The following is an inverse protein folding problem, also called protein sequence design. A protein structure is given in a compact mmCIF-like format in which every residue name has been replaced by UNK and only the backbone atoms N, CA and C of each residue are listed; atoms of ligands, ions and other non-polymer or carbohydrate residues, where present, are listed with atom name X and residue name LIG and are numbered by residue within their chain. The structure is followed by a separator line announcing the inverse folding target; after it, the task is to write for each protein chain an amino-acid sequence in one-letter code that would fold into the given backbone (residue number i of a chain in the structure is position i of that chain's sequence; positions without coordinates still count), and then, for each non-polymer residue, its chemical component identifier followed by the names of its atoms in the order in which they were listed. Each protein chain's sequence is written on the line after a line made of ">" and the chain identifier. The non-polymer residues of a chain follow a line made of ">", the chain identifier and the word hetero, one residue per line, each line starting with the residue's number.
data_IF_677730543719
#
_entry.id   IF_677730543719
#
_cell.length_a   1.000
_cell.length_b   1.000
_cell.length_c   1.000
_cell.angle_alpha   90.00
_cell.angle_beta   90.00
_cell.angle_gamma   90.00
#
_symmetry.space_group_name_H-M   'P 1'
#
loop_
_entity.id
_entity.type
_entity.pdbx_description
1 polymer ?
#
# COMPACT_ATOMS: atom_id res chain seq x y z
N UNK A 1 4.60 -16.28 -12.98
CA UNK A 1 5.07 -17.35 -14.14
C UNK A 1 4.96 -16.48 -15.43
N UNK A 2 5.52 -16.08 -16.19
CA UNK A 2 6.13 -15.40 -17.73
C UNK A 2 5.63 -16.13 -18.69
N UNK A 3 4.84 -15.68 -19.57
CA UNK A 3 4.25 -16.52 -20.49
C UNK A 3 4.43 -15.26 -22.33
N UNK A 4 5.48 -15.45 -22.66
CA UNK A 4 5.54 -14.87 -24.57
C UNK A 4 4.49 -15.44 -25.50
N UNK A 5 3.31 -14.60 -25.42
CA UNK A 5 2.64 -14.39 -26.53
C UNK A 5 2.29 -13.97 -27.42
N UNK A 6 2.86 -14.47 -28.88
CA UNK A 6 3.35 -14.04 -30.03
C UNK A 6 4.32 -12.87 -29.71
N UNK A 7 4.15 -11.34 -29.81
CA UNK A 7 4.78 -10.14 -29.87
C UNK A 7 4.65 -9.49 -28.33
N UNK A 8 3.80 -9.88 -27.42
CA UNK A 8 3.50 -9.41 -25.66
C UNK A 8 4.14 -10.50 -24.97
N UNK A 9 4.90 -9.88 -23.57
CA UNK A 9 5.14 -10.91 -22.75
C UNK A 9 4.18 -10.73 -21.44
N UNK A 10 3.38 -11.20 -21.19
CA UNK A 10 2.45 -11.51 -19.74
C UNK A 10 2.85 -12.19 -19.17
N UNK A 11 2.67 -11.35 -18.20
CA UNK A 11 2.96 -11.90 -16.33
C UNK A 11 2.21 -12.23 -15.51
N UNK A 12 1.81 -13.62 -14.97
CA UNK A 12 0.94 -13.57 -13.98
C UNK A 12 1.73 -14.15 -12.78
N UNK A 13 1.23 -13.52 -11.57
CA UNK A 13 1.59 -13.50 -10.18
C UNK A 13 0.22 -13.88 -9.14
N UNK A 14 0.88 -14.99 -8.40
CA UNK A 14 -0.28 -15.43 -6.95
C UNK A 14 0.42 -15.26 -5.76
N UNK A 15 -0.22 -15.02 -4.92
CA UNK A 15 0.25 -14.87 -3.53
C UNK A 15 -0.60 -15.57 -2.71
N UNK A 16 0.05 -15.84 -1.71
CA UNK A 16 -1.25 -16.43 -0.30
C UNK A 16 -0.32 -16.29 0.79
N UNK A 17 -1.27 -15.86 1.45
CA UNK A 17 -0.38 -15.26 3.31
C UNK A 17 -1.26 -16.41 4.14
N UNK A 18 -0.58 -17.25 5.11
CA UNK A 18 -1.19 -18.10 5.67
C UNK A 18 -1.68 -17.22 6.66
N UNK A 19 -2.94 -17.74 7.33
CA UNK A 19 -3.23 -17.24 8.24
C UNK A 19 -2.47 -17.72 9.86
N UNK A 20 -1.91 -17.22 10.81
CA UNK A 20 -1.31 -17.33 12.20
C UNK A 20 -1.94 -17.28 13.14
N UNK A 21 -1.82 -17.97 14.34
CA UNK A 21 -1.88 -17.44 15.55
C UNK A 21 -0.90 -17.27 16.26
N UNK A 22 -0.53 -16.24 17.18
CA UNK A 22 0.50 -15.49 17.66
C UNK A 22 0.27 -14.99 18.78
N UNK A 23 0.95 -16.11 19.88
CA UNK A 23 0.82 -15.71 21.65
C UNK A 23 1.54 -14.49 21.95
N UNK A 24 1.30 -13.50 22.65
CA UNK A 24 1.68 -12.47 23.12
C UNK A 24 1.42 -11.79 24.18
N UNK A 25 2.38 -11.28 24.98
CA UNK A 25 2.26 -10.99 26.47
C UNK A 25 1.96 -9.70 26.34
N UNK A 26 0.65 -9.12 27.24
CA UNK A 26 0.55 -7.77 27.70
C UNK A 26 0.13 -7.51 28.72
N UNK A 27 1.00 -6.02 29.18
CA UNK A 27 0.46 -5.37 30.80
C UNK A 27 -0.56 -4.36 30.60
N UNK A 28 -1.86 -4.54 31.17
CA UNK A 28 -2.79 -4.34 31.12
C UNK A 28 -2.68 -3.35 32.39
N UNK A 29 -2.55 -1.56 32.17
CA UNK A 29 -2.72 -0.73 33.56
C UNK A 29 -3.78 0.16 33.40
N UNK A 30 -5.04 0.09 34.35
CA UNK A 30 -6.14 0.90 34.72
C UNK A 30 -6.35 1.86 35.09
N UNK A 31 -6.44 3.40 35.14
CA UNK A 31 -5.96 4.14 36.08
C UNK A 31 -6.71 4.95 36.55
N UNK A 32 -7.20 5.69 37.52
CA UNK A 32 -8.02 6.78 37.52
C UNK A 32 -7.45 8.39 37.35
N UNK A 33 -7.38 9.37 36.99
CA UNK A 33 -6.68 10.12 36.23
C UNK A 33 -7.66 11.98 36.78
N UNK A 34 -6.85 12.46 38.24
CA UNK A 34 -7.87 13.92 38.14
C UNK A 34 -6.51 14.61 37.16
N UNK A 35 -7.34 15.66 35.83
CA UNK A 35 -6.94 16.63 35.36
C UNK A 35 -7.31 17.97 35.86
N UNK A 36 -6.00 18.22 36.42
CA UNK A 36 -6.30 19.53 37.21
C UNK A 36 -6.30 20.76 36.55
N UNK A 37 -7.02 21.78 36.85
CA UNK A 37 -7.07 23.02 36.02
C UNK A 37 -5.37 24.05 36.53
N UNK A 38 -4.77 23.82 34.88
CA UNK A 38 -3.93 25.01 34.72
C UNK A 38 -2.78 23.74 34.73
N UNK A 39 -2.29 22.66 34.84
CA UNK A 39 -1.10 21.45 34.77
C UNK A 39 -1.27 20.82 33.56
N UNK A 40 -0.52 20.49 32.95
CA UNK A 40 -0.12 19.32 32.25
C UNK A 40 0.03 18.35 33.01
N UNK A 41 0.11 18.22 33.93
CA UNK A 41 0.15 16.77 35.04
C UNK A 41 -0.88 16.24 35.50
N UNK A 42 -0.91 15.26 34.71
CA UNK A 42 -1.97 14.05 35.21
C UNK A 42 -0.99 13.26 36.47
N UNK A 43 -2.88 13.44 37.52
CA UNK A 43 -2.42 12.97 38.52
C UNK A 43 -3.16 11.58 39.06
N UNK A 44 -2.41 10.74 39.09
CA UNK A 44 -2.97 9.50 39.44
C UNK A 44 -3.78 9.54 40.76
N UNK A 45 -5.35 9.24 40.98
CA UNK A 45 -5.97 8.87 42.13
C UNK A 45 -6.28 7.72 42.37
N UNK A 46 -6.16 6.03 41.82
CA UNK A 46 -6.34 5.05 42.18
C UNK A 46 -6.06 4.72 40.81
N UNK A 47 -5.77 2.94 41.32
CA UNK A 47 -5.48 2.14 39.98
C UNK A 47 -6.48 1.09 40.22
N UNK A 48 -7.17 0.87 39.46
CA UNK A 48 -8.68 0.28 38.57
C UNK A 48 -8.25 -1.13 38.93
N UNK A 49 -7.04 -1.45 37.71
CA UNK A 49 -6.65 -2.37 37.22
C UNK A 49 -5.40 -2.35 36.60
N UNK A 50 -4.69 -3.55 37.37
CA UNK A 50 -3.20 -4.10 36.93
C UNK A 50 -2.88 -5.42 36.52
N UNK A 51 -3.08 -5.73 35.04
CA UNK A 51 -2.59 -7.44 34.86
C UNK A 51 -0.90 -7.43 34.25
N UNK A 52 0.15 -7.83 35.08
CA UNK A 52 1.03 -8.15 33.85
C UNK A 52 1.24 -9.46 33.61
N UNK A 53 1.86 -9.83 32.59
CA UNK A 53 2.48 -10.80 31.79
C UNK A 53 0.98 -11.80 31.26
N UNK A 54 -0.36 -10.86 31.07
CA UNK A 54 -1.11 -11.87 30.63
C UNK A 54 -0.77 -12.48 28.96
N UNK A 55 -1.18 -13.50 29.09
CA UNK A 55 -0.66 -14.22 27.74
C UNK A 55 -2.07 -13.12 26.66
N UNK A 56 -2.00 -13.23 25.79
CA UNK A 56 -3.49 -12.95 24.64
C UNK A 56 -2.25 -13.64 23.39
N UNK A 57 -3.63 -14.15 22.59
CA UNK A 57 -4.02 -15.23 21.47
C UNK A 57 -4.36 -14.22 20.50
N UNK A 58 -3.64 -13.60 19.50
CA UNK A 58 -4.32 -12.87 18.62
C UNK A 58 -4.00 -13.57 17.08
N UNK A 59 -5.27 -14.13 16.52
CA UNK A 59 -5.57 -14.97 15.38
C UNK A 59 -5.24 -14.26 14.04
N UNK A 60 -4.21 -14.42 13.08
CA UNK A 60 -4.03 -13.16 11.55
C UNK A 60 -5.23 -14.08 11.43
N UNK A 61 -5.68 -13.61 10.15
CA UNK A 61 -6.72 -13.77 9.02
C UNK A 61 -5.37 -14.26 7.72
N UNK A 62 -5.71 -15.20 7.16
CA UNK A 62 -5.25 -15.21 5.44
C UNK A 62 -5.87 -14.72 4.44
N UNK A 63 -5.06 -14.47 3.39
CA UNK A 63 -4.81 -13.43 2.39
C UNK A 63 -4.77 -14.34 1.14
N UNK A 64 -5.39 -13.95 0.02
CA UNK A 64 -4.56 -13.88 -0.92
C UNK A 64 -4.68 -12.76 -2.24
N UNK A 65 -3.91 -12.83 -3.21
CA UNK A 65 -3.88 -11.97 -4.28
C UNK A 65 -3.46 -12.61 -5.60
N UNK A 66 -3.94 -12.08 -6.57
CA UNK A 66 -3.67 -12.47 -7.70
C UNK A 66 -3.22 -11.24 -9.08
N UNK A 67 -2.35 -11.59 -9.73
CA UNK A 67 -2.09 -10.34 -10.64
C UNK A 67 -2.01 -10.56 -11.95
N UNK A 68 -2.00 -9.58 -12.92
CA UNK A 68 -1.74 -9.49 -14.52
C UNK A 68 -0.88 -8.91 -14.86
N UNK A 69 -0.13 -8.89 -15.83
CA UNK A 69 0.89 -7.66 -16.67
C UNK A 69 0.98 -7.61 -17.78
N UNK A 70 0.51 -7.41 -18.78
CA UNK A 70 0.93 -7.42 -20.26
C UNK A 70 1.22 -6.24 -20.84
N UNK A 71 2.42 -6.79 -21.43
CA UNK A 71 3.85 -5.74 -21.69
C UNK A 71 4.39 -5.89 -23.06
N UNK A 72 4.70 -4.45 -24.30
CA UNK A 72 5.32 -4.82 -24.75
C UNK A 72 6.24 -3.65 -24.51
N UNK A 73 7.56 -3.75 -25.75
CA UNK A 73 8.24 -2.85 -26.27
C UNK A 73 7.09 -1.34 -26.17
N UNK A 74 7.99 -0.87 -25.00
CA UNK A 74 7.48 0.76 -25.23
C UNK A 74 6.03 0.92 -24.07
N UNK A 75 5.40 -0.47 -23.61
CA UNK A 75 3.85 -0.17 -22.94
C UNK A 75 3.93 -1.46 -22.21
N UNK A 76 3.46 -1.20 -20.91
CA UNK A 76 3.11 -2.25 -20.32
C UNK A 76 1.49 -1.48 -19.22
N UNK A 77 0.82 -2.33 -19.18
CA UNK A 77 -0.27 -2.32 -18.78
C UNK A 77 -0.29 -3.45 -17.27
N UNK A 78 -1.15 -3.45 -16.12
CA UNK A 78 -1.57 -3.99 -14.95
C UNK A 78 -2.60 -4.25 -14.44
N UNK A 79 -2.92 -5.29 -13.73
CA UNK A 79 -3.68 -5.51 -12.79
C UNK A 79 -4.10 -5.96 -11.54
N UNK A 80 -4.05 -5.85 -10.67
CA UNK A 80 -3.82 -6.49 -8.94
C UNK A 80 -4.78 -6.46 -8.42
N UNK A 81 -5.07 -7.63 -7.77
CA UNK A 81 -6.26 -8.30 -6.93
C UNK A 81 -5.84 -8.88 -5.96
N UNK A 82 -6.34 -8.34 -4.25
CA UNK A 82 -6.00 -8.74 -3.36
C UNK A 82 -6.91 -8.48 -2.56
N UNK A 83 -6.76 -9.60 -1.19
CA UNK A 83 -8.53 -10.10 -0.53
C UNK A 83 -7.70 -10.69 0.91
N UNK A 84 -8.26 -10.29 2.22
CA UNK A 84 -7.69 -10.74 3.43
C UNK A 84 -9.02 -10.92 4.32
N UNK A 85 -9.42 -12.25 4.92
CA UNK A 85 -10.18 -12.80 5.82
C UNK A 85 -9.91 -12.29 7.15
N UNK A 86 -10.32 -10.44 7.24
CA UNK A 86 -10.15 -9.62 8.56
C UNK A 86 -11.57 -9.89 9.40
N UNK A 87 -12.66 -10.61 8.75
CA UNK A 87 -13.31 -11.07 9.83
C UNK A 87 -13.45 -12.08 10.51
N UNK A 88 -12.17 -12.87 10.20
CA UNK A 88 -12.04 -13.77 11.35
C UNK A 88 -10.48 -13.68 12.13
N UNK A 89 -10.44 -12.11 12.26
CA UNK A 89 -9.22 -11.73 12.94
C UNK A 89 -10.09 -11.66 14.79
N UNK A 90 -9.38 -12.15 15.69
CA UNK A 90 -9.53 -12.41 16.63
C UNK A 90 -8.44 -11.87 17.67
N UNK A 91 -8.07 -10.98 19.13
CA UNK A 91 -7.79 -10.80 20.02
C UNK A 91 -8.31 -11.08 21.24
N UNK A 92 -7.72 -12.26 21.83
CA UNK A 92 -8.09 -12.54 23.14
C UNK A 92 -9.79 -13.52 23.06
N UNK A 93 -10.15 -13.99 22.13
CA UNK A 93 -11.56 -14.53 21.78
C UNK A 93 -12.63 -13.21 21.73
N UNK A 94 -12.13 -12.20 21.16
CA UNK A 94 -12.95 -11.06 21.04
C UNK A 94 -12.46 -10.49 19.48
N UNK A 95 -13.77 -10.40 18.62
CA UNK A 95 -13.99 -10.27 17.45
C UNK A 95 -13.94 -8.63 17.67
N UNK A 96 -13.25 -7.72 16.53
CA UNK A 96 -13.53 -6.13 16.90
C UNK A 96 -14.31 -5.69 15.76
N UNK A 97 -15.60 -6.65 15.40
CA UNK A 97 -16.27 -6.37 14.19
C UNK A 97 -15.65 -6.08 12.81
N UNK A 98 -14.47 -6.41 12.71
CA UNK A 98 -14.00 -6.45 11.26
C UNK A 98 -14.81 -7.09 10.34
N UNK A 99 -13.93 -6.79 8.80
CA UNK A 99 -15.06 -7.10 7.67
C UNK A 99 -13.53 -7.66 6.98
N UNK A 100 -14.62 -8.16 6.16
CA UNK A 100 -12.86 -8.74 4.90
C UNK A 100 -12.84 -7.79 3.87
N UNK A 101 -11.33 -7.50 3.98
CA UNK A 101 -10.50 -6.32 3.17
C UNK A 101 -10.71 -7.08 1.64
N UNK A 102 -10.46 -6.07 0.64
CA UNK A 102 -10.24 -6.29 -1.12
C UNK A 102 -9.73 -4.86 -1.08
N UNK A 103 -8.71 -5.09 -2.08
CA UNK A 103 -8.51 -4.26 -2.98
C UNK A 103 -8.55 -4.30 -4.70
N UNK A 104 -8.57 -3.58 -5.48
CA UNK A 104 -8.22 -3.80 -7.29
C UNK A 104 -6.76 -2.46 -7.29
N UNK A 105 -5.92 -2.85 -7.87
CA UNK A 105 -5.25 -1.67 -8.36
C UNK A 105 -4.97 -2.04 -10.20
N UNK A 106 -5.31 -1.36 -11.25
CA UNK A 106 -5.23 -0.97 -12.15
C UNK A 106 -3.90 0.21 -12.57
N UNK A 107 -2.94 0.01 -13.55
CA UNK A 107 -2.28 0.76 -14.00
C UNK A 107 -1.70 0.43 -14.97
N UNK A 108 -0.99 1.60 -16.14
CA UNK A 108 -0.08 1.36 -16.71
C UNK A 108 1.26 2.24 -17.31
N UNK A 109 1.87 2.14 -17.84
CA UNK A 109 3.09 2.66 -18.21
C UNK A 109 3.81 2.60 -19.75
N UNK A 110 3.64 3.80 -20.25
CA UNK A 110 4.04 4.03 -21.49
C UNK A 110 5.51 5.09 -21.53
N UNK A 111 6.21 4.38 -22.89
CA UNK A 111 7.69 4.93 -23.48
C UNK A 111 7.94 5.19 -24.66
N UNK A 112 7.22 5.95 -25.00
CA UNK A 112 7.11 6.16 -26.76
C UNK A 112 7.97 5.68 -27.40
N UNK A 113 9.76 6.00 -27.08
CA UNK A 113 10.67 5.41 -27.53
C UNK A 113 12.07 6.02 -26.55
N UNK A 114 13.14 4.77 -26.22
CA UNK A 114 13.88 4.58 -25.66
C UNK A 114 15.27 5.13 -25.89
N UNK A 115 15.31 5.51 -27.70
CA UNK A 115 16.62 5.22 -28.09
C UNK A 115 16.65 6.65 -28.82
N UNK A 116 16.06 7.80 -28.99
CA UNK A 116 15.56 8.67 -29.12
C UNK A 116 16.67 9.46 -28.90
N UNK A 117 17.72 10.20 -29.89
CA UNK A 117 18.88 11.13 -29.37
C UNK A 117 17.97 12.43 -28.95
N UNK A 118 17.21 12.86 -30.10
CA UNK A 118 17.29 14.30 -30.39
C UNK A 118 15.74 14.70 -29.58
N UNK A 119 14.99 13.81 -28.98
CA UNK A 119 13.77 14.29 -28.60
C UNK A 119 13.75 13.82 -27.45
N UNK A 120 13.24 14.78 -25.63
CA UNK A 120 13.83 13.96 -24.75
C UNK A 120 12.66 13.60 -23.84
N UNK A 121 11.21 14.25 -24.38
CA UNK A 121 9.66 13.97 -24.35
C UNK A 121 9.75 12.27 -24.89
N UNK A 122 10.10 11.63 -26.03
CA UNK A 122 9.92 10.54 -26.30
C UNK A 122 10.57 9.28 -25.39
N UNK A 123 11.80 10.00 -24.44
CA UNK A 123 12.37 8.88 -23.77
C UNK A 123 11.80 9.11 -22.16
N UNK A 124 10.63 10.19 -22.01
CA UNK A 124 10.16 10.05 -20.44
C UNK A 124 9.13 8.57 -20.37
N UNK A 125 9.05 8.18 -19.27
CA UNK A 125 7.88 7.14 -19.00
C UNK A 125 6.65 7.80 -18.11
N UNK A 126 5.55 7.61 -19.02
CA UNK A 126 4.39 8.15 -18.74
C UNK A 126 3.41 7.05 -17.76
N UNK A 127 3.28 7.22 -16.62
CA UNK A 127 2.09 6.65 -16.00
C UNK A 127 1.13 7.06 -15.27
N UNK A 128 0.12 6.22 -15.21
CA UNK A 128 -0.84 5.94 -14.77
C UNK A 128 -1.81 4.81 -14.24
N UNK A 129 -2.32 5.31 -12.78
CA UNK A 129 -3.13 4.15 -12.37
C UNK A 129 -4.02 4.71 -11.66
N UNK A 130 -5.06 3.48 -11.20
CA UNK A 130 -6.41 3.58 -10.32
C UNK A 130 -6.39 2.61 -9.13
N UNK A 131 -6.72 3.02 -8.02
CA UNK A 131 -6.88 1.43 -6.92
C UNK A 131 -8.43 1.94 -6.40
N UNK A 132 -9.02 1.35 -5.92
CA UNK A 132 -10.15 0.80 -4.96
C UNK A 132 -9.65 0.19 -4.37
N UNK A 133 -10.29 0.55 -2.89
CA UNK A 133 -9.89 -0.02 -1.68
C UNK A 133 -10.54 -0.14 -0.35
N UNK A 134 -11.32 -1.55 0.15
CA UNK A 134 -12.24 -1.82 0.72
C UNK A 134 -11.70 -1.97 1.99
N UNK A 135 -11.71 -1.07 3.01
CA UNK A 135 -11.06 -1.84 4.21
C UNK A 135 -11.29 -2.58 4.92
N UNK A 136 -10.33 -3.47 5.91
CA UNK A 136 -11.55 -3.74 7.20
C UNK A 136 -12.54 -3.24 8.06
N UNK A 137 -11.87 -2.12 8.34
CA UNK A 137 -12.61 -1.21 8.95
C UNK A 137 -14.44 -1.32 8.86
N UNK A 138 -14.96 -1.93 10.17
CA UNK A 138 -16.86 -1.28 10.02
C UNK A 138 -16.83 -0.63 10.91
N UNK A 139 -17.23 0.54 10.75
CA UNK A 139 -18.03 1.39 11.55
C UNK A 139 -19.99 1.53 11.15
N UNK A 140 -20.38 1.02 12.39
CA UNK A 140 -21.44 1.07 12.59
C UNK A 140 -22.25 0.81 11.41
N UNK A 141 -21.54 -0.87 11.15
CA UNK A 141 -22.15 -1.64 9.77
C UNK A 141 -21.83 -1.50 8.54
N UNK A 142 -20.63 -0.42 7.95
CA UNK A 142 -20.15 0.40 6.77
C UNK A 142 -19.31 0.14 6.35
N UNK A 143 -18.76 -0.13 5.36
CA UNK A 143 -16.77 -0.15 4.97
C UNK A 143 -16.83 0.97 5.04
N UNK A 144 -15.43 1.38 5.09
CA UNK A 144 -14.47 3.02 4.70
C UNK A 144 -13.95 2.28 3.40
N UNK A 145 -14.13 2.91 2.22
CA UNK A 145 -13.54 2.54 1.35
C UNK A 145 -12.89 3.55 0.69
N UNK A 146 -11.71 3.54 0.18
CA UNK A 146 -10.31 4.22 -0.37
C UNK A 146 -10.48 4.36 -1.73
N UNK A 147 -10.46 5.38 -2.86
CA UNK A 147 -9.93 5.09 -4.09
C UNK A 147 -9.08 6.26 -4.22
N UNK A 148 -8.43 5.77 -5.63
CA UNK A 148 -7.33 7.33 -5.85
C UNK A 148 -6.93 7.01 -7.53
N UNK A 149 -6.84 7.91 -7.80
CA UNK A 149 -5.94 8.21 -9.31
C UNK A 149 -4.88 8.88 -8.75
N UNK A 150 -4.02 7.95 -9.55
CA UNK A 150 -2.37 8.60 -10.31
C UNK A 150 -2.04 8.79 -11.45
N UNK A 151 -1.46 9.72 -11.61
CA UNK A 151 -0.42 10.31 -12.44
C UNK A 151 1.23 10.53 -12.09
N UNK A 152 1.84 10.03 -13.48
CA UNK A 152 3.51 10.01 -13.05
C UNK A 152 4.03 10.24 -14.21
N UNK A 153 5.27 10.79 -13.99
CA UNK A 153 6.52 10.89 -15.28
C UNK A 153 7.70 10.11 -14.43
N UNK A 154 8.21 9.41 -15.40
CA UNK A 154 10.20 9.58 -15.39
C UNK A 154 10.76 9.86 -16.21
N UNK A 155 11.67 10.72 -15.31
CA UNK A 155 12.70 11.75 -16.29
C UNK A 155 13.85 11.04 -16.17
N UNK A 156 14.35 10.00 -17.26
CA UNK A 156 15.57 9.79 -17.37
C UNK A 156 17.05 10.52 -17.19
N UNK A 157 17.73 10.74 -16.74
CA UNK A 157 19.19 11.38 -16.79
C UNK A 157 19.66 11.20 -17.75
N UNK A 158 20.20 12.40 -19.09
CA UNK A 158 20.96 11.76 -20.04
C UNK A 158 22.38 11.48 -19.61
N UNK A 159 22.65 10.54 -20.32
CA UNK A 159 23.89 9.52 -20.37
C UNK A 159 24.39 9.20 -18.72
N UNK A 160 23.37 8.93 -18.12
CA UNK A 160 22.85 7.71 -17.12
C UNK A 160 22.06 7.04 -16.63
N UNK A 161 22.05 5.57 -16.37
CA UNK A 161 21.00 4.79 -16.17
C UNK A 161 20.33 5.35 -15.01
N UNK A 162 20.20 6.27 -13.99
CA UNK A 162 19.61 7.45 -12.90
C UNK A 162 18.25 7.68 -13.71
N UNK A 163 17.18 8.25 -13.12
CA UNK A 163 15.44 8.18 -13.45
C UNK A 163 15.16 9.17 -11.73
N UNK A 164 14.62 10.11 -12.20
CA UNK A 164 13.66 10.84 -11.58
C UNK A 164 12.11 10.64 -11.61
N UNK A 165 11.56 10.13 -10.91
CA UNK A 165 10.03 10.01 -10.89
C UNK A 165 9.13 10.72 -10.32
N UNK A 166 8.69 11.54 -10.61
CA UNK A 166 7.16 12.69 -10.13
C UNK A 166 5.66 12.05 -10.10
N UNK A 167 5.10 11.92 -8.98
CA UNK A 167 3.70 11.28 -9.39
C UNK A 167 2.68 12.44 -8.59
N UNK A 168 1.54 12.46 -8.91
CA UNK A 168 0.25 12.84 -8.34
C UNK A 168 -0.48 11.99 -8.20
N UNK A 169 -1.10 11.36 -6.97
CA UNK A 169 -2.56 11.15 -6.20
C UNK A 169 -3.37 11.87 -5.91
N UNK A 170 -4.21 11.87 -6.30
CA UNK A 170 -5.92 12.40 -5.79
C UNK A 170 -6.71 11.30 -5.64
N UNK A 171 -7.26 11.42 -4.54
CA UNK A 171 -7.94 10.36 -3.77
C UNK A 171 -8.98 10.86 -2.52
N UNK A 172 -9.68 9.55 -2.70
CA UNK A 172 -10.66 9.88 -1.06
C UNK A 172 -11.46 8.70 -0.60
N UNK A 173 -11.02 8.92 0.95
CA UNK A 173 -11.24 7.83 1.77
C UNK A 173 -12.31 8.35 2.54
N UNK A 174 -13.21 6.93 3.17
CA UNK A 174 -14.52 7.55 4.04
C UNK A 174 -15.75 8.04 2.87
N UNK A 175 -17.13 8.21 3.61
CA UNK A 175 -18.17 8.67 3.11
C UNK A 175 -18.75 9.42 4.35
N UNK A 176 -19.59 10.56 3.13
CA UNK A 176 -20.29 11.24 4.46
C UNK A 176 -22.06 10.82 4.82
N UNK A 177 -22.07 9.20 4.24
CA UNK A 177 -23.48 8.89 4.43
C UNK A 177 -23.24 8.33 6.05
N UNK A 178 -24.75 8.89 6.91
CA UNK A 178 -24.94 8.58 8.40
C UNK A 178 -23.93 9.51 9.31
N UNK A 179 -23.47 10.78 9.21
CA UNK A 179 -23.17 11.66 10.20
C UNK A 179 -21.54 11.49 9.65
N UNK A 180 -21.18 10.76 8.76
CA UNK A 180 -19.97 10.45 9.03
C UNK A 180 -18.56 11.57 7.94
N UNK A 181 -17.28 11.75 7.97
CA UNK A 181 -16.25 12.05 7.71
C UNK A 181 -15.72 11.76 6.14
N UNK A 182 -15.74 12.47 5.42
CA UNK A 182 -15.38 12.04 3.62
C UNK A 182 -14.08 12.81 3.81
N UNK A 183 -12.56 12.49 3.47
CA UNK A 183 -11.29 13.02 3.94
C UNK A 183 -11.30 12.93 1.98
N UNK A 184 -11.11 14.16 1.20
CA UNK A 184 -10.04 14.09 0.09
C UNK A 184 -8.64 14.58 0.11
N UNK A 185 -7.91 13.74 -0.19
CA UNK A 185 -6.38 14.17 -0.56
C UNK A 185 -5.30 14.36 -1.53
N UNK A 186 -4.38 14.64 -1.94
CA UNK A 186 -3.62 15.15 -3.01
C UNK A 186 -2.43 14.68 -2.27
N UNK A 187 -1.58 13.87 -2.84
CA UNK A 187 -0.29 13.16 -2.73
C UNK A 187 0.75 13.68 -3.66
N UNK A 188 1.63 13.99 -3.47
CA UNK A 188 2.98 14.20 -4.57
C UNK A 188 4.04 13.37 -3.98
N UNK A 189 4.61 12.59 -4.79
CA UNK A 189 5.60 11.94 -4.44
C UNK A 189 7.23 12.46 -5.26
N UNK A 190 7.91 12.20 -4.97
CA UNK A 190 9.18 12.02 -5.65
C UNK A 190 10.36 11.50 -5.38
N UNK A 191 10.79 10.71 -6.23
CA UNK A 191 11.91 9.37 -5.79
C UNK A 191 12.74 9.86 -6.74
N UNK A 192 13.84 8.91 -6.50
CA UNK A 192 15.07 9.02 -7.67
C UNK A 192 15.79 7.43 -7.63
N UNK A 193 15.72 7.06 -9.08
CA UNK A 193 16.02 5.70 -8.93
C UNK A 193 17.51 5.38 -9.64
N UNK A 194 18.56 5.63 -8.73
CA UNK A 194 20.05 5.33 -8.68
C UNK A 194 20.22 3.90 -9.27
N UNK A 195 20.81 3.57 -10.46
CA UNK A 195 21.14 2.19 -10.85
C UNK A 195 22.70 2.45 -11.63
N UNK A 196 23.65 1.37 -11.07
CA UNK A 196 25.14 1.43 -11.16
C UNK A 196 25.58 -0.09 -12.03
N UNK A 197 26.85 0.45 -12.46
CA UNK A 197 26.79 -1.08 -13.33
C UNK A 197 27.70 -1.52 -12.80
N UNK A 198 28.51 -2.58 -12.01
CA UNK A 198 29.70 -3.05 -11.29
C UNK A 198 30.12 -3.90 -12.32
N UNK A 199 31.47 -4.32 -11.76
CA UNK A 199 32.20 -5.22 -12.52
C UNK A 199 32.95 -4.95 -14.05
N UNK A 200 32.33 -3.68 -14.85
CA UNK A 200 32.53 -3.55 -15.99
C UNK A 200 34.20 -3.76 -16.17
N UNK A 201 34.89 -5.13 -16.77
CA UNK A 201 35.89 -4.63 -17.33
C UNK A 201 36.86 -3.54 -18.48
N UNK A 202 36.94 -2.48 -18.10
CA UNK A 202 38.23 -1.64 -18.70
C UNK A 202 38.53 -2.37 -19.51
N UNK A 203 38.47 -2.15 -21.33
CA UNK A 203 39.11 -2.51 -22.64
C UNK A 203 39.82 -2.19 -22.50
N UNK A 204 41.39 -1.98 -22.06
CA UNK A 204 42.22 -1.13 -22.33
C UNK A 204 43.08 -1.07 -24.28
N UNK A 205 42.67 0.16 -24.74
CA UNK A 205 42.99 -0.48 -26.37
C UNK A 205 44.43 0.16 -26.21
#
# INVERSE_FOLDING_TARGET
>A
YKLPISSCDVTLGFTYTQGSDIASKRDLFIRNMFKGYGNLAENPIDTLQYIEDEIVNISMPHGFGGGVSVGKKGWLVGADFNWAGWKDFEMNGVNDSLQNSWNVAIGGSFKPESTSISKYYKKITYRAGFHFDQTYYNIYGQSINKYGVTLGVGLPVPRSVTSFNVAGEFGSVGTTKKKRVKQTYFNISISMSIYDRWFMKKKYQ
#
